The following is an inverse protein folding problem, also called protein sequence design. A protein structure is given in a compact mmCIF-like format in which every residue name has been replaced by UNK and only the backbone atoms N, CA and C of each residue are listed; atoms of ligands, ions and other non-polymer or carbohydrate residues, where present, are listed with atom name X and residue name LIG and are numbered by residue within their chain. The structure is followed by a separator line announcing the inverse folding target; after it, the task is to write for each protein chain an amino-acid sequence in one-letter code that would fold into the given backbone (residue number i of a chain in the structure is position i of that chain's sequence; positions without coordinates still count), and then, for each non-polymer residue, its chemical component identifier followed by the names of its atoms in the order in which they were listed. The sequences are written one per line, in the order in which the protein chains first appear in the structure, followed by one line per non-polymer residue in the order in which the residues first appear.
data_IF_648541132054
#
_entry.id   IF_648541132054
#
_cell.length_a   1.000
_cell.length_b   1.000
_cell.length_c   1.000
_cell.angle_alpha   90.00
_cell.angle_beta   90.00
_cell.angle_gamma   90.00
#
_symmetry.space_group_name_H-M   'P 1'
#
loop_
_entity.id
_entity.type
_entity.pdbx_description
1 polymer ?
#
# COMPACT_ATOMS: atom_id res chain seq x y z
N UNK A 1 -8.73 -18.61 -5.38
CA UNK A 1 -9.59 -17.70 -6.02
C UNK A 1 -10.74 -17.24 -5.10
N UNK A 2 -10.35 -16.79 -3.38
CA UNK A 2 -11.04 -16.23 -2.94
C UNK A 2 -10.64 -15.42 -1.14
N UNK A 3 -9.73 -14.66 -1.87
CA UNK A 3 -8.61 -13.90 -0.97
C UNK A 3 -8.73 -11.94 -1.44
N UNK A 4 -9.69 -11.43 -2.70
CA UNK A 4 -9.62 -10.33 -2.34
C UNK A 4 -11.45 -10.06 -1.38
N UNK A 5 -11.49 -9.50 -0.62
CA UNK A 5 -12.51 -9.64 0.58
C UNK A 5 -13.50 -8.01 0.06
N UNK A 6 -14.53 -7.69 0.03
CA UNK A 6 -14.83 -6.76 -0.69
C UNK A 6 -15.36 -5.45 0.32
N UNK A 7 -15.13 -6.01 1.63
CA UNK A 7 -14.86 -4.98 2.80
C UNK A 7 -13.65 -3.93 2.98
N UNK A 8 -12.66 -4.50 1.98
CA UNK A 8 -11.45 -3.70 1.83
C UNK A 8 -11.31 -2.20 1.26
N UNK A 9 -12.10 -2.52 0.03
CA UNK A 9 -12.28 -1.29 -1.27
C UNK A 9 -13.07 -0.30 -0.02
N UNK A 10 -14.14 -0.64 0.23
CA UNK A 10 -15.08 0.71 1.86
C UNK A 10 -13.98 1.34 2.17
N UNK A 11 -13.30 0.15 3.00
CA UNK A 11 -12.27 0.60 4.20
C UNK A 11 -11.71 1.68 4.14
N UNK A 12 -10.82 1.66 2.98
CA UNK A 12 -9.54 2.74 2.29
C UNK A 12 -9.95 3.92 1.63
N UNK A 13 -11.34 3.67 0.55
CA UNK A 13 -12.06 5.37 0.15
C UNK A 13 -12.65 5.94 1.51
N UNK A 14 -13.23 5.49 2.65
CA UNK A 14 -13.57 5.57 3.92
C UNK A 14 -12.63 6.66 4.52
N UNK A 15 -11.53 6.23 4.96
CA UNK A 15 -10.19 6.50 5.10
C UNK A 15 -9.47 8.01 4.16
N UNK A 16 -9.33 7.78 3.00
CA UNK A 16 -9.15 8.67 1.62
C UNK A 16 -10.28 9.83 2.41
N UNK A 17 -11.96 9.58 2.23
CA UNK A 17 -12.78 10.28 2.63
C UNK A 17 -12.58 11.51 3.96
N UNK A 18 -12.62 10.65 4.72
CA UNK A 18 -12.21 10.97 6.19
C UNK A 18 -10.78 12.09 6.35
N UNK A 19 -9.79 11.80 5.65
CA UNK A 19 -8.83 12.17 6.14
C UNK A 19 -8.80 13.78 5.13
N UNK A 20 -9.52 13.72 3.79
CA UNK A 20 -10.03 14.74 3.01
C UNK A 20 -10.44 15.86 3.69
N UNK A 21 -11.48 15.78 4.34
CA UNK A 21 -12.83 16.06 5.37
C UNK A 21 -11.70 16.90 6.29
N UNK A 22 -10.76 16.28 7.13
CA UNK A 22 -9.91 16.53 8.72
C UNK A 22 -9.28 17.61 7.51
N UNK A 23 -8.82 17.37 6.96
CA UNK A 23 -7.34 18.70 5.91
C UNK A 23 -8.38 19.52 5.38
N UNK A 24 -9.38 19.14 4.67
CA UNK A 24 -9.79 20.49 3.72
C UNK A 24 -11.03 20.36 3.98
N UNK A 25 -11.86 20.81 5.50
CA UNK A 25 -13.12 21.03 5.75
C UNK A 25 -13.56 21.92 5.19
N UNK A 26 -13.33 22.92 4.33
CA UNK A 26 -13.88 23.97 3.38
C UNK A 26 -14.03 23.38 2.21
N UNK A 27 -13.54 21.81 1.59
CA UNK A 27 -13.58 21.54 0.31
C UNK A 27 -12.31 22.29 -0.42
N UNK A 28 -12.38 22.61 -1.58
CA UNK A 28 -11.31 23.49 -2.47
C UNK A 28 -10.14 21.88 -2.74
N UNK A 29 -10.71 21.27 -2.86
CA UNK A 29 -9.83 20.08 -3.76
C UNK A 29 -10.59 19.07 -4.50
N UNK A 30 -9.76 18.56 -5.38
CA UNK A 30 -10.20 17.37 -6.12
C UNK A 30 -9.58 16.12 -6.16
N UNK A 31 -10.06 14.74 -5.60
CA UNK A 31 -9.10 13.40 -5.58
C UNK A 31 -9.25 13.16 -7.43
N UNK A 32 -7.96 13.00 -7.22
CA UNK A 32 -8.11 12.08 -8.95
C UNK A 32 -7.65 10.36 -8.57
N UNK A 33 -7.86 9.70 -9.17
CA UNK A 33 -8.04 8.82 -9.51
C UNK A 33 -6.59 8.28 -10.02
N UNK A 34 -5.44 7.44 -9.32
CA UNK A 34 -4.13 7.56 -10.33
C UNK A 34 -3.53 6.17 -10.83
N UNK A 35 -3.73 5.06 -9.27
CA UNK A 35 -3.46 3.87 -9.47
C UNK A 35 -3.89 2.74 -8.71
N UNK A 36 -4.14 1.77 -8.68
CA UNK A 36 -4.23 0.35 -7.26
C UNK A 36 -2.74 0.04 -7.64
N UNK A 37 -2.30 -0.65 -6.24
CA UNK A 37 -1.05 -1.05 -5.79
C UNK A 37 -1.85 -2.16 -4.90
N UNK A 38 -0.83 -3.33 -5.04
CA UNK A 38 -1.26 -4.70 -4.50
C UNK A 38 -0.04 -4.81 -3.24
N UNK A 39 -0.73 -4.31 -2.16
CA UNK A 39 -0.28 -4.49 -0.72
C UNK A 39 -0.34 -6.24 0.04
N UNK A 40 0.63 -6.48 0.45
CA UNK A 40 0.56 -7.67 1.22
C UNK A 40 2.41 -8.05 1.76
N UNK A 41 2.43 -9.25 2.04
CA UNK A 41 3.70 -9.70 3.10
C UNK A 41 4.73 -9.97 2.11
N UNK A 42 5.76 -9.20 2.39
CA UNK A 42 7.05 -9.81 1.83
C UNK A 42 7.94 -10.58 2.59
N UNK A 43 8.00 -11.84 1.89
CA UNK A 43 8.96 -12.64 2.92
C UNK A 43 10.28 -13.47 2.26
N UNK A 44 11.28 -13.81 2.73
CA UNK A 44 12.26 -14.60 2.14
C UNK A 44 11.78 -15.48 1.02
N UNK A 45 12.97 -15.63 0.35
CA UNK A 45 12.37 -16.01 -0.99
C UNK A 45 12.23 -18.23 -0.93
N UNK A 46 11.22 -18.62 -1.31
CA UNK A 46 10.75 -20.30 -0.71
C UNK A 46 9.97 -20.03 0.61
N UNK A 47 9.66 -18.81 1.19
CA UNK A 47 8.79 -18.55 2.16
C UNK A 47 9.21 -19.97 3.35
N UNK A 48 10.74 -19.60 3.75
CA UNK A 48 10.48 -20.84 4.45
C UNK A 48 10.13 -20.95 5.98
N UNK A 49 9.58 -19.94 6.29
CA UNK A 49 8.76 -19.75 8.02
C UNK A 49 7.15 -20.31 7.26
N UNK A 50 6.82 -20.50 6.47
CA UNK A 50 5.55 -20.96 5.91
C UNK A 50 4.33 -19.79 6.92
N UNK A 51 4.66 -18.41 5.79
CA UNK A 51 4.22 -17.76 6.79
C UNK A 51 2.62 -17.37 5.34
N UNK A 52 1.67 -17.09 5.86
CA UNK A 52 0.39 -17.45 4.65
C UNK A 52 -0.42 -16.61 4.73
N UNK A 53 -0.97 -15.59 6.30
CA UNK A 53 -1.64 -15.09 6.22
C UNK A 53 -1.27 -13.91 7.66
N UNK A 54 -1.89 -12.47 7.41
CA UNK A 54 -1.23 -11.14 8.13
C UNK A 54 -1.24 -11.83 10.03
N UNK A 55 -2.20 -12.63 10.07
CA UNK A 55 -1.56 -13.46 11.79
C UNK A 55 -0.36 -14.40 12.28
N UNK A 56 0.18 -14.66 10.85
CA UNK A 56 1.37 -15.32 11.15
C UNK A 56 2.70 -14.66 11.36
N UNK A 57 2.23 -13.40 11.73
CA UNK A 57 3.63 -12.25 12.08
C UNK A 57 3.65 -12.63 13.36
N UNK A 58 2.95 -12.68 14.37
CA UNK A 58 2.76 -13.27 15.34
C UNK A 58 3.19 -14.60 15.69
N UNK A 59 3.30 -15.38 15.21
CA UNK A 59 4.43 -16.22 15.21
C UNK A 59 5.41 -16.59 16.31
N UNK A 60 5.55 -17.60 17.35
CA UNK A 60 7.08 -17.28 18.06
C UNK A 60 8.45 -17.54 16.86
N UNK A 61 9.67 -17.00 16.76
CA UNK A 61 10.73 -17.00 16.03
C UNK A 61 10.36 -16.22 14.67
N UNK A 62 9.19 -15.41 14.17
CA UNK A 62 9.05 -14.47 13.25
C UNK A 62 9.23 -13.80 13.64
N UNK A 63 10.70 -12.70 12.60
CA UNK A 63 11.39 -11.16 13.25
C UNK A 63 10.49 -10.88 11.98
N UNK A 64 9.54 -9.48 12.43
CA UNK A 64 8.73 -8.56 11.74
C UNK A 64 9.45 -7.27 11.47
N UNK A 65 9.17 -6.33 10.88
CA UNK A 65 9.45 -4.95 10.24
C UNK A 65 8.27 -4.13 9.90
N UNK A 66 7.98 -3.52 10.42
CA UNK A 66 7.14 -2.37 9.96
C UNK A 66 7.58 -1.13 8.95
N UNK A 67 6.68 -0.43 8.24
CA UNK A 67 6.55 1.00 7.96
C UNK A 67 6.65 1.73 9.06
N UNK A 68 7.27 2.87 8.60
CA UNK A 68 7.32 4.18 9.65
C UNK A 68 5.81 4.67 9.89
N UNK A 69 5.75 4.86 11.03
CA UNK A 69 3.97 5.80 12.05
C UNK A 69 3.39 6.67 10.47
N UNK A 70 2.31 6.92 10.18
CA UNK A 70 1.23 7.58 9.60
C UNK A 70 2.29 7.54 7.76
N UNK A 71 2.49 6.32 7.79
CA UNK A 71 2.85 5.52 6.04
C UNK A 71 1.32 4.57 5.77
N UNK A 72 0.86 4.79 5.24
CA UNK A 72 -0.64 4.14 4.41
C UNK A 72 -0.69 2.63 4.86
N UNK A 73 0.55 2.07 4.43
CA UNK A 73 1.02 0.29 4.86
C UNK A 73 1.10 0.18 6.20
N UNK A 74 1.18 1.25 7.10
CA UNK A 74 1.07 0.91 8.32
C UNK A 74 0.18 1.25 9.11
N UNK A 75 -0.71 2.34 8.55
CA UNK A 75 -1.90 2.24 8.89
C UNK A 75 -3.12 0.69 8.77
N UNK A 76 -2.51 0.31 7.73
CA UNK A 76 -3.43 -0.92 7.34
C UNK A 76 -3.18 -2.04 8.24
N UNK A 77 -1.84 -2.16 8.25
CA UNK A 77 -0.92 -3.25 9.43
C UNK A 77 -1.40 -2.74 10.73
N UNK A 78 -1.89 -1.55 11.55
CA UNK A 78 -2.19 -1.47 12.41
C UNK A 78 -4.01 -2.23 12.42
N UNK A 79 -4.56 -1.54 11.56
CA UNK A 79 -6.06 -1.89 11.14
C UNK A 79 -5.91 -3.43 11.09
N UNK A 80 -5.51 -4.18 10.93
CA UNK A 80 -5.34 -5.77 10.66
C UNK A 80 -4.97 -6.06 11.54
N UNK A 81 -4.20 -5.56 12.83
CA UNK A 81 -4.00 -5.87 13.66
C UNK A 81 -5.08 -5.93 14.87
N UNK A 82 -6.14 -4.83 14.64
CA UNK A 82 -7.15 -5.28 15.46
C UNK A 82 -7.82 -6.11 15.22
N UNK A 83 -8.26 -5.95 13.50
CA UNK A 83 -9.77 -6.66 12.93
C UNK A 83 -8.80 -8.12 13.17
N UNK A 84 -7.86 -9.05 13.41
CA UNK A 84 -7.50 -10.08 13.01
C UNK A 84 -7.43 -10.80 14.96
N UNK A 85 -7.49 -9.71 15.51
CA UNK A 85 -7.07 -9.62 16.76
C UNK A 85 -5.65 -10.08 17.17
N UNK A 86 -4.64 -9.38 16.43
CA UNK A 86 -3.34 -10.05 16.97
C UNK A 86 -2.41 -8.75 17.85
N UNK A 87 -2.72 -9.09 19.14
CA UNK A 87 -1.73 -8.42 19.93
C UNK A 87 -0.54 -7.92 19.56
N UNK A 88 0.02 -6.65 19.38
CA UNK A 88 1.09 -6.06 18.87
C UNK A 88 2.11 -5.94 19.67
N UNK A 89 2.03 -6.14 20.82
CA UNK A 89 3.29 -6.56 21.93
C UNK A 89 3.67 -8.25 21.91
N UNK A 90 2.82 -8.57 21.19
CA UNK A 90 3.19 -10.38 20.63
C UNK A 90 3.96 -10.25 19.56
N UNK A 91 4.20 -9.28 18.61
CA UNK A 91 4.76 -9.59 17.22
C UNK A 91 6.42 -9.21 17.66
N UNK A 92 6.92 -9.74 17.34
CA UNK A 92 8.15 -9.22 17.77
C UNK A 92 9.27 -8.80 16.47
N UNK A 93 9.54 -6.90 16.95
CA UNK A 93 9.78 -5.78 15.82
C UNK A 93 8.80 -5.19 15.36
N UNK A 94 7.54 -5.52 15.89
CA UNK A 94 6.67 -4.31 15.61
C UNK A 94 6.78 -2.79 15.54
N UNK A 95 7.46 -3.04 16.41
CA UNK A 95 8.27 -1.38 16.50
C UNK A 95 9.49 -0.74 15.81
N UNK A 96 10.02 -1.74 15.32
CA UNK A 96 11.22 -1.82 14.32
C UNK A 96 10.94 -1.35 12.97
N UNK A 97 10.88 -0.21 12.79
CA UNK A 97 10.44 0.85 11.31
C UNK A 97 11.73 1.35 10.15
N UNK A 98 10.93 1.25 8.56
CA UNK A 98 11.57 1.68 7.76
C UNK A 98 10.98 2.61 7.33
N UNK A 99 11.60 3.74 6.22
CA UNK A 99 10.82 4.46 6.04
C UNK A 99 10.15 4.29 4.31
N UNK A 100 10.78 3.49 3.45
CA UNK A 100 9.95 3.17 2.07
C UNK A 100 9.75 1.21 2.04
N UNK A 101 9.16 1.00 1.28
CA UNK A 101 9.01 -0.41 0.91
C UNK A 101 9.98 -1.02 0.43
N UNK A 102 11.02 -0.63 -0.02
CA UNK A 102 12.35 -1.22 -0.79
C UNK A 102 13.52 -1.22 0.40
N UNK A 103 13.32 -0.44 1.35
CA UNK A 103 14.10 -0.52 2.71
C UNK A 103 13.51 -1.79 3.60
N UNK A 104 12.22 -1.90 3.91
CA UNK A 104 11.48 -3.18 3.91
C UNK A 104 12.46 -4.74 3.88
N UNK A 105 11.56 -4.75 2.51
CA UNK A 105 12.48 -5.43 1.30
C UNK A 105 13.87 -6.01 1.25
N UNK A 106 14.98 -5.03 1.53
CA UNK A 106 16.00 -5.12 2.15
C UNK A 106 16.47 -5.90 3.70
N UNK A 107 15.64 -5.23 4.49
CA UNK A 107 15.95 -6.07 5.46
C UNK A 107 15.51 -7.53 5.91
N UNK A 108 14.68 -7.94 4.85
CA UNK A 108 14.13 -9.30 4.53
C UNK A 108 15.40 -10.23 3.86
N UNK A 109 15.46 -9.21 2.46
CA UNK A 109 16.36 -9.92 1.69
C UNK A 109 17.77 -9.66 2.14
N UNK A 110 18.02 -9.42 3.37
CA UNK A 110 19.58 -9.56 4.17
C UNK A 110 19.63 -10.52 5.36
N UNK A 111 18.46 -10.99 5.49
CA UNK A 111 17.77 -12.03 6.94
C UNK A 111 17.99 -11.37 7.68
N UNK A 112 17.90 -9.97 8.12
CA UNK A 112 17.56 -9.41 9.16
C UNK A 112 16.22 -9.23 9.36
N UNK A 113 15.18 -9.40 9.05
CA UNK A 113 13.90 -9.43 9.24
C UNK A 113 13.20 -10.85 8.38
N UNK A 114 12.02 -11.29 8.60
CA UNK A 114 11.80 -12.69 8.53
C UNK A 114 10.33 -12.30 7.18
N UNK A 115 9.69 -11.67 7.47
CA UNK A 115 8.57 -10.35 7.15
C UNK A 115 7.97 -9.41 7.27
N UNK A 116 7.68 -8.54 6.20
CA UNK A 116 7.04 -7.20 6.13
C UNK A 116 5.96 -7.02 5.63
N UNK A 117 5.40 -5.42 5.74
CA UNK A 117 4.22 -5.16 4.59
C UNK A 117 5.12 -4.71 3.58
N UNK A 118 4.30 -5.00 2.59
CA UNK A 118 4.82 -3.81 1.61
C UNK A 118 3.86 -3.77 0.04
N UNK A 119 4.47 -3.76 -0.93
CA UNK A 119 3.61 -3.77 -2.29
C UNK A 119 4.94 -4.67 -3.28
N UNK A 120 3.55 -5.28 -3.92
CA UNK A 120 4.55 -6.43 -4.66
C UNK A 120 5.84 -6.22 -5.57
N UNK A 121 5.76 -4.61 -6.13
CA UNK A 121 6.99 -4.51 -6.88
C UNK A 121 8.37 -4.41 -5.93
N UNK A 122 8.20 -4.06 -4.55
CA UNK A 122 9.22 -3.57 -4.06
C UNK A 122 9.71 -5.74 -3.65
N UNK A 123 8.84 -6.35 -3.36
CA UNK A 123 9.19 -7.70 -3.22
C UNK A 123 9.79 -8.51 -4.61
N UNK A 124 9.71 -8.09 -5.84
CA UNK A 124 9.98 -8.27 -6.61
C UNK A 124 11.54 -7.95 -7.48
N UNK A 125 11.59 -6.53 -7.01
CA UNK A 125 12.81 -6.05 -6.60
C UNK A 125 14.08 -6.74 -6.24
N UNK A 126 13.41 -7.38 -5.00
CA UNK A 126 14.40 -7.88 -3.96
C UNK A 126 14.18 -9.67 -4.07
N UNK A 127 13.88 -10.09 -5.20
CA UNK A 127 13.40 -11.73 -5.61
C UNK A 127 12.91 -12.23 -4.83
N UNK A 128 11.79 -11.46 -3.25
CA UNK A 128 11.14 -12.15 -2.35
C UNK A 128 9.91 -12.88 -2.96
N UNK A 129 9.60 -13.61 -1.55
CA UNK A 129 8.09 -14.06 -2.21
C UNK A 129 7.17 -12.79 -1.85
N UNK A 130 5.63 -13.33 -1.97
CA UNK A 130 4.51 -12.22 -1.47
C UNK A 130 3.06 -12.59 -1.29
N UNK A 131 3.02 -12.69 -0.19
CA UNK A 131 1.50 -13.21 0.08
C UNK A 131 0.64 -11.81 0.05
N UNK A 132 -0.22 -11.57 -1.13
CA UNK A 132 -1.23 -10.74 -1.14
C UNK A 132 -2.57 -10.15 -0.12
N UNK A 133 -2.58 -9.34 -0.17
CA UNK A 133 -3.53 -8.87 1.12
C UNK A 133 -5.04 -8.15 0.32
N UNK A 134 -4.53 -7.35 0.06
CA UNK A 134 -5.59 -6.65 -0.64
C UNK A 134 -4.98 -5.38 -1.54
N UNK A 135 -6.05 -4.88 -2.63
CA UNK A 135 -5.51 -3.44 -3.42
C UNK A 135 -5.24 -2.36 -2.60
N UNK A 136 -4.43 -1.23 -2.53
CA UNK A 136 -5.08 -0.24 -2.29
C UNK A 136 -4.74 0.63 -3.20
N UNK A 137 -5.74 1.93 -3.10
CA UNK A 137 -6.17 2.78 -4.37
C UNK A 137 -5.06 3.97 -3.87
N UNK A 138 -4.48 4.50 -4.71
CA UNK A 138 -3.61 5.48 -4.94
C UNK A 138 -3.72 6.79 -5.40
N UNK A 139 -4.07 7.74 -4.94
CA UNK A 139 -4.65 8.76 -5.76
C UNK A 139 -4.16 9.92 -5.05
N UNK A 140 -4.73 10.87 -6.16
CA UNK A 140 -4.18 12.34 -5.83
C UNK A 140 -5.11 13.34 -5.19
N UNK A 141 -4.61 14.20 -4.73
CA UNK A 141 -5.17 15.23 -3.90
C UNK A 141 -4.48 16.56 -4.78
N UNK A 142 -5.59 17.39 -5.80
CA UNK A 142 -5.56 18.41 -6.43
C UNK A 142 -6.34 19.71 -5.56
N UNK A 143 -5.41 20.40 -5.49
CA UNK A 143 -6.07 21.99 -4.85
C UNK A 143 -6.74 22.80 -6.10
N UNK A 144 -7.82 22.84 -5.77
CA UNK A 144 -8.77 23.86 -7.12
C UNK A 144 -8.13 24.97 -7.54
N UNK A 145 -7.53 25.45 -6.82
CA UNK A 145 -6.18 26.69 -7.31
C UNK A 145 -5.10 26.32 -8.43
N UNK A 146 -4.82 25.42 -8.38
CA UNK A 146 -4.05 24.40 -8.95
C UNK A 146 -4.27 23.27 -10.21
N UNK A 147 -5.65 23.09 -10.39
CA UNK A 147 -6.78 22.91 -10.89
C UNK A 147 -6.08 23.06 -12.89
N UNK A 148 -6.39 24.29 -13.08
CA UNK A 148 -6.30 24.77 -14.44
C UNK A 148 -5.01 24.86 -15.11
N UNK A 149 -3.76 25.12 -13.58
CA UNK A 149 -2.37 25.18 -14.04
C UNK A 149 -1.81 23.99 -15.30
N UNK A 150 -0.66 24.32 -15.82
CA UNK A 150 -0.44 23.68 -17.22
C UNK A 150 0.76 22.77 -16.87
N UNK A 151 1.13 22.24 -15.43
CA UNK A 151 1.45 21.51 -14.84
C UNK A 151 0.37 20.00 -14.56
N UNK A 152 -0.41 20.56 -14.08
CA UNK A 152 -1.58 19.78 -13.59
C UNK A 152 -2.61 18.91 -15.25
N UNK A 153 -2.40 20.27 -15.83
CA UNK A 153 -3.26 19.83 -17.32
C UNK A 153 -1.87 18.57 -17.91
N UNK A 154 -0.65 18.84 -17.76
CA UNK A 154 0.21 18.09 -17.97
C UNK A 154 0.25 16.24 -17.31
N UNK A 155 0.12 16.92 -16.03
CA UNK A 155 0.21 15.19 -15.30
C UNK A 155 -0.63 14.63 -15.76
N UNK A 156 -2.12 15.07 -15.55
CA UNK A 156 -3.46 14.59 -16.05
C UNK A 156 -3.51 13.76 -17.80
N UNK A 157 -2.60 14.63 -18.40
CA UNK A 157 -2.43 13.69 -19.63
C UNK A 157 -1.27 12.69 -19.63
N UNK A 158 -0.18 12.68 -18.60
CA UNK A 158 0.26 11.36 -18.78
C UNK A 158 -0.41 10.55 -18.29
N UNK A 159 -1.06 10.53 -16.87
CA UNK A 159 -1.90 9.36 -16.54
C UNK A 159 -3.06 8.86 -17.37
N UNK A 160 -3.10 9.66 -18.27
CA UNK A 160 -4.33 9.07 -19.35
C UNK A 160 -3.63 8.73 -20.44
N UNK A 161 -2.32 8.65 -20.93
CA UNK A 161 -1.57 8.14 -21.62
C UNK A 161 -1.14 6.72 -21.77
N UNK A 162 -1.23 6.00 -22.68
CA UNK A 162 -0.80 4.33 -22.90
C UNK A 162 0.38 3.82 -22.16
N UNK A 163 1.53 4.83 -22.66
CA UNK A 163 2.25 4.75 -22.09
C UNK A 163 3.15 4.71 -20.56
N UNK A 164 2.18 5.67 -19.91
CA UNK A 164 1.65 5.25 -18.18
C UNK A 164 1.78 4.22 -18.05
N UNK A 165 0.62 4.05 -18.62
CA UNK A 165 -0.38 2.59 -18.23
C UNK A 165 0.41 1.76 -18.56
N UNK A 166 1.25 1.22 -19.68
CA UNK A 166 2.19 -0.04 -19.92
C UNK A 166 3.66 0.09 -19.12
N UNK A 167 4.36 1.32 -18.44
CA UNK A 167 5.20 1.58 -17.76
C UNK A 167 4.56 0.90 -16.04
N UNK A 168 4.08 1.34 -15.87
CA UNK A 168 3.21 1.22 -14.58
C UNK A 168 2.87 -0.24 -14.39
N UNK A 169 2.06 -1.06 -15.38
CA UNK A 169 1.67 -2.09 -15.47
C UNK A 169 3.19 -3.35 -15.41
N UNK A 170 4.15 -2.78 -16.38
CA UNK A 170 5.38 -3.65 -16.17
C UNK A 170 6.14 -3.77 -14.72
N UNK A 171 5.82 -3.14 -13.77
CA UNK A 171 6.76 -3.20 -12.51
C UNK A 171 5.61 -3.93 -12.02
N UNK A 172 4.68 -4.62 -12.26
CA UNK A 172 3.90 -5.40 -11.65
C UNK A 172 3.16 -5.51 -10.47
N UNK A 173 1.93 -6.11 -9.68
CA UNK A 173 1.22 -5.54 -8.72
C UNK A 173 0.72 -4.49 -8.87
N UNK A 174 0.20 -3.77 -10.06
CA UNK A 174 -0.41 -2.77 -10.28
C UNK A 174 -1.65 -3.00 -10.53
N UNK A 175 -2.60 -2.37 -10.89
CA UNK A 175 -4.03 -1.63 -11.29
C UNK A 175 -4.23 -0.51 -12.25
N UNK A 176 -4.34 0.04 -13.04
CA UNK A 176 -4.65 0.93 -13.71
C UNK A 176 -6.01 1.20 -14.50
N UNK A 177 -7.08 1.23 -13.60
CA UNK A 177 -8.34 1.60 -14.19
C UNK A 177 -8.76 2.93 -14.95
N UNK A 178 -9.08 3.85 -13.77
CA UNK A 178 -9.09 5.40 -14.71
C UNK A 178 -8.45 6.23 -13.88
N UNK A 179 -7.38 6.40 -14.84
CA UNK A 179 -6.24 7.39 -14.07
C UNK A 179 -6.35 8.75 -14.63
N UNK A 180 -6.20 9.77 -14.13
CA UNK A 180 -6.64 11.09 -14.61
C UNK A 180 -8.81 11.33 -14.53
N UNK A 181 -9.30 10.71 -14.18
CA UNK A 181 -10.29 10.93 -13.37
C UNK A 181 -10.83 11.26 -12.09
N UNK A 182 -11.81 12.22 -12.02
CA UNK A 182 -11.99 12.75 -10.42
C UNK A 182 -12.99 11.86 -10.27
N UNK A 183 -12.85 11.90 -8.52
CA UNK A 183 -13.32 10.58 -7.85
C UNK A 183 -14.57 11.71 -6.83
N UNK A 184 -15.63 11.24 -6.92
CA UNK A 184 -16.72 12.31 -6.52
C UNK A 184 -16.65 11.90 -4.78
N UNK A 185 -16.63 13.43 -3.70
CA UNK A 185 -15.64 13.69 -2.38
C UNK A 185 -17.07 13.17 -1.66
#
# INVERSE_FOLDING_TARGET
EELLLPAHEEFILDIDKAFIRKYFPKGGVKLVSCVGRQQGLMVAKGNPLQIRKFVDIAKGGVRYVNRQKGSGTRILADYLCIRENVDTASVYGYDREELTHTSVAAQIASGSADVGMGIYSAAKLYDLDFIPICIEEYDLIVPDHAWDTPMVQALLRILKSDAFREKILSLGGYTVDNPGQIIPL
#
